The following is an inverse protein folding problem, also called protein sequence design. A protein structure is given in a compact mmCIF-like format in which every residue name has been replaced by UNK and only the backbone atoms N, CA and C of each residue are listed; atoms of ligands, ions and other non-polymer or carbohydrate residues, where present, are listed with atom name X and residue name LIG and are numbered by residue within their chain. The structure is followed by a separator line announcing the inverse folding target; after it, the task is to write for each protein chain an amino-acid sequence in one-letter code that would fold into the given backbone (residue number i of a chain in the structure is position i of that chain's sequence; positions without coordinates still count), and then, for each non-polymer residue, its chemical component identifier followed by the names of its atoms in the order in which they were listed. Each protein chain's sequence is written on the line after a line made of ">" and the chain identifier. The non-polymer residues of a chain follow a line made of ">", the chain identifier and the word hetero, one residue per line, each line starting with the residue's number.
data_IF_170645833378
#
_entry.id   IF_170645833378
#
_cell.length_a   1.000
_cell.length_b   1.000
_cell.length_c   1.000
_cell.angle_alpha   90.00
_cell.angle_beta   90.00
_cell.angle_gamma   90.00
#
_symmetry.space_group_name_H-M   'P 1'
#
loop_
_entity.id
_entity.type
_entity.pdbx_description
1 polymer ?
#
# COMPACT_ATOMS: atom_id res chain seq x y z
N UNK A 1 8.50 48.24 -11.17
CA UNK A 1 9.04 47.95 -9.92
C UNK A 1 7.99 46.93 -9.82
N UNK A 2 8.75 46.19 -9.46
CA UNK A 2 8.98 44.80 -8.33
C UNK A 2 10.33 44.51 -8.95
N UNK A 3 10.58 44.64 -7.55
CA UNK A 3 12.32 44.39 -6.97
C UNK A 3 12.40 42.95 -6.34
N UNK A 4 13.69 42.72 -7.07
CA UNK A 4 14.11 41.30 -6.64
C UNK A 4 13.31 40.30 -7.64
N UNK A 5 14.11 39.01 -8.29
CA UNK A 5 15.95 38.64 -7.67
C UNK A 5 16.11 39.03 -9.05
N UNK A 6 17.86 39.45 -9.26
CA UNK A 6 18.18 39.20 -10.12
C UNK A 6 19.51 37.89 -10.25
N UNK A 7 18.73 37.20 -11.58
CA UNK A 7 19.32 36.21 -11.90
C UNK A 7 20.37 35.38 -11.71
N UNK A 8 21.34 36.18 -11.74
CA UNK A 8 22.88 36.58 -12.81
C UNK A 8 24.27 36.10 -11.07
N UNK A 9 23.91 35.66 -9.95
CA UNK A 9 24.48 35.65 -8.85
C UNK A 9 24.67 34.19 -8.20
N UNK A 10 23.92 33.12 -8.92
CA UNK A 10 23.99 31.69 -8.38
C UNK A 10 25.46 31.16 -9.49
N UNK A 11 26.62 31.70 -9.00
CA UNK A 11 27.81 31.13 -9.89
C UNK A 11 27.81 29.88 -8.85
N UNK A 12 27.53 28.73 -9.15
CA UNK A 12 28.03 27.13 -9.05
C UNK A 12 29.41 27.07 -9.90
N UNK A 13 30.36 27.12 -9.14
CA UNK A 13 32.06 26.73 -9.59
C UNK A 13 31.97 25.40 -9.45
N UNK A 14 31.56 24.49 -10.09
CA UNK A 14 32.44 22.77 -9.62
C UNK A 14 33.83 22.98 -10.70
N UNK A 15 34.72 23.02 -9.61
CA UNK A 15 36.24 22.66 -9.93
C UNK A 15 36.23 22.14 -8.76
N UNK A 16 36.92 20.42 -8.64
CA UNK A 16 37.52 19.82 -10.20
C UNK A 16 37.46 18.63 -10.17
N UNK A 17 38.16 18.40 -11.35
CA UNK A 17 38.47 16.84 -12.06
C UNK A 17 40.06 16.91 -10.68
N UNK A 18 39.96 15.94 -10.26
CA UNK A 18 41.26 15.44 -9.38
C UNK A 18 40.77 14.12 -9.43
N UNK A 19 41.54 12.72 -9.86
CA UNK A 19 41.04 11.24 -9.62
C UNK A 19 42.03 11.58 -8.10
N UNK A 20 41.64 11.12 -7.02
CA UNK A 20 41.53 10.48 -5.94
C UNK A 20 40.97 9.71 -5.62
N UNK A 21 41.27 8.65 -5.53
CA UNK A 21 40.55 6.78 -4.75
C UNK A 21 40.01 7.56 -3.04
N UNK A 22 39.28 8.41 -3.13
CA UNK A 22 38.76 8.79 -1.47
C UNK A 22 37.82 8.13 -1.47
N UNK A 23 37.21 7.28 -0.78
CA UNK A 23 36.07 6.59 -0.15
C UNK A 23 34.94 7.78 -0.66
N UNK A 24 34.06 7.81 -1.38
CA UNK A 24 33.01 8.92 -1.90
C UNK A 24 32.59 9.31 -0.66
N UNK A 25 32.55 10.29 -0.17
CA UNK A 25 31.89 11.08 1.02
C UNK A 25 31.05 11.49 0.80
N UNK A 26 29.93 10.49 1.11
CA UNK A 26 28.32 10.54 1.25
C UNK A 26 27.99 12.07 1.57
N UNK A 27 27.38 12.38 0.13
CA UNK A 27 26.83 13.81 0.49
C UNK A 27 25.60 13.66 1.30
N UNK A 28 25.24 14.54 2.27
CA UNK A 28 24.56 14.39 3.19
C UNK A 28 22.10 14.51 1.82
N UNK A 29 23.02 15.26 1.11
CA UNK A 29 21.83 15.45 -0.15
C UNK A 29 21.64 14.27 -0.50
N UNK A 30 22.82 13.68 -1.23
CA UNK A 30 22.68 12.39 -1.62
C UNK A 30 21.91 10.83 -1.02
N UNK A 31 22.32 11.17 0.53
CA UNK A 31 21.59 10.41 1.21
C UNK A 31 20.19 10.24 1.84
N UNK A 32 20.11 11.78 1.71
CA UNK A 32 18.01 12.25 1.95
C UNK A 32 17.39 12.44 0.61
N UNK A 33 17.44 12.41 -1.03
CA UNK A 33 17.61 11.70 -2.09
C UNK A 33 17.29 10.21 -1.71
N UNK A 34 18.74 9.79 -1.70
CA UNK A 34 18.24 7.79 -1.87
C UNK A 34 17.26 7.80 -0.70
N UNK A 35 17.00 7.73 0.04
CA UNK A 35 16.18 7.77 1.34
C UNK A 35 14.86 8.31 0.90
N UNK A 36 14.27 9.23 0.18
CA UNK A 36 13.09 9.49 -0.17
C UNK A 36 13.14 8.54 -1.14
N UNK A 37 13.31 8.09 -2.05
CA UNK A 37 13.10 6.94 -3.20
C UNK A 37 12.78 5.39 -2.75
N UNK A 38 13.34 5.57 -1.06
CA UNK A 38 13.18 4.20 -0.60
C UNK A 38 11.73 3.80 -0.61
N UNK A 39 11.40 2.56 -1.06
CA UNK A 39 10.04 1.67 -0.98
C UNK A 39 9.79 1.76 0.96
N UNK A 40 8.85 1.81 1.00
CA UNK A 40 8.56 1.88 2.87
C UNK A 40 6.72 1.63 2.80
N UNK A 41 6.78 0.43 4.25
CA UNK A 41 5.44 0.07 4.00
C UNK A 41 4.91 0.54 5.22
N UNK A 42 3.40 1.21 5.42
CA UNK A 42 2.80 1.37 6.43
C UNK A 42 3.23 0.34 7.96
N UNK A 43 3.35 0.59 8.85
CA UNK A 43 3.48 -0.10 10.56
C UNK A 43 2.29 -1.41 10.58
N UNK A 44 2.58 -2.56 10.85
CA UNK A 44 1.69 -3.45 11.05
C UNK A 44 1.06 -3.45 12.34
N UNK A 45 0.19 -3.46 12.39
CA UNK A 45 -1.18 -3.73 13.51
C UNK A 45 -0.77 -4.37 14.78
N UNK A 46 -0.74 -4.83 15.77
CA UNK A 46 -0.55 -5.50 16.98
C UNK A 46 -1.19 -6.61 16.71
N UNK A 47 -0.48 -8.11 16.11
CA UNK A 47 -0.61 -9.17 15.53
C UNK A 47 -1.99 -10.04 16.36
N UNK A 48 -2.56 -9.32 17.23
CA UNK A 48 -3.47 -10.21 18.36
C UNK A 48 -4.69 -9.14 19.03
N UNK A 49 -5.05 -8.38 18.26
CA UNK A 49 -5.84 -7.62 18.30
C UNK A 49 -7.11 -8.16 17.84
N UNK A 50 -7.48 -8.05 16.31
CA UNK A 50 -8.37 -8.57 15.85
C UNK A 50 -8.38 -9.26 14.46
N UNK A 51 -8.78 -10.58 14.00
CA UNK A 51 -8.63 -11.03 12.48
C UNK A 51 -8.58 -10.23 11.61
N UNK A 52 -9.19 -9.08 11.60
CA UNK A 52 -8.94 -7.91 10.70
C UNK A 52 -7.95 -7.32 10.27
N UNK A 53 -7.06 -7.23 11.67
CA UNK A 53 -5.41 -6.59 12.03
C UNK A 53 -4.60 -7.59 11.19
N UNK A 54 -5.23 -8.83 11.10
CA UNK A 54 -4.57 -10.21 11.14
C UNK A 54 -4.20 -9.83 9.17
N UNK A 55 -5.23 -9.82 8.31
CA UNK A 55 -5.46 -9.26 7.21
C UNK A 55 -4.86 -8.08 7.14
N UNK A 56 -4.95 -7.26 7.64
CA UNK A 56 -4.25 -5.83 6.98
C UNK A 56 -2.85 -6.35 7.40
N UNK A 57 -1.94 -6.63 8.39
CA UNK A 57 -0.70 -7.39 8.07
C UNK A 57 -0.27 -8.29 7.02
N UNK A 58 -1.00 -9.02 7.32
CA UNK A 58 -0.65 -10.24 5.91
C UNK A 58 -0.87 -9.57 4.45
N UNK A 59 -1.76 -8.24 4.23
CA UNK A 59 -1.25 -7.09 2.90
C UNK A 59 -0.25 -6.75 3.32
N UNK A 60 0.51 -6.65 3.86
CA UNK A 60 1.66 -5.18 4.02
C UNK A 60 2.56 -6.58 3.69
N UNK A 61 2.95 -7.83 4.75
CA UNK A 61 3.64 -8.83 4.39
C UNK A 61 3.63 -9.38 3.25
N UNK A 62 2.80 -9.04 1.95
CA UNK A 62 2.28 -9.73 0.51
C UNK A 62 2.89 -8.45 -0.12
N UNK A 63 3.11 -7.51 0.84
CA UNK A 63 3.58 -6.30 -0.56
C UNK A 63 4.78 -5.98 -0.39
N UNK A 64 5.09 -6.35 0.52
CA UNK A 64 6.54 -6.57 1.21
C UNK A 64 7.78 -7.54 0.03
N UNK A 65 6.76 -8.91 -0.21
CA UNK A 65 7.36 -9.97 -0.98
C UNK A 65 7.63 -9.60 -2.25
N UNK A 66 6.36 -8.43 -2.91
CA UNK A 66 6.26 -8.24 -4.53
C UNK A 66 7.54 -6.67 -4.37
N UNK A 67 7.74 -6.26 -3.12
CA UNK A 67 8.85 -5.40 -2.98
C UNK A 67 8.23 -4.55 -3.71
N UNK A 68 6.84 -3.98 -3.33
CA UNK A 68 5.99 -2.69 -3.18
C UNK A 68 6.04 -1.74 -2.31
N UNK A 69 5.71 -0.74 -1.75
CA UNK A 69 5.48 0.36 -1.66
C UNK A 69 5.09 2.12 -1.62
N UNK A 70 5.72 2.80 -0.90
CA UNK A 70 5.12 4.17 -1.10
C UNK A 70 6.38 4.92 -0.74
N UNK A 71 6.89 5.79 -1.21
CA UNK A 71 8.23 6.77 -0.99
C UNK A 71 7.82 7.79 -0.49
N UNK A 72 8.21 8.76 -0.08
CA UNK A 72 8.32 10.39 0.43
C UNK A 72 7.55 10.27 1.65
N UNK A 73 7.66 9.26 2.42
CA UNK A 73 6.94 9.10 4.07
C UNK A 73 5.32 9.23 3.25
N UNK A 74 4.99 8.27 2.38
CA UNK A 74 3.27 8.47 2.45
C UNK A 74 3.19 7.34 2.81
N UNK A 75 3.64 6.23 2.95
CA UNK A 75 3.28 4.90 3.93
C UNK A 75 2.68 5.42 5.27
N UNK A 76 2.79 6.08 6.02
CA UNK A 76 2.20 7.12 7.16
C UNK A 76 0.54 7.12 6.72
N UNK A 77 0.21 7.80 5.95
CA UNK A 77 -0.70 8.70 5.82
C UNK A 77 -1.34 7.61 4.32
N UNK A 78 -1.39 7.61 3.16
CA UNK A 78 -1.64 7.28 1.70
C UNK A 78 -1.66 5.61 2.27
N UNK A 79 -0.34 5.36 2.09
CA UNK A 79 -0.37 3.96 2.13
C UNK A 79 -0.95 2.84 3.03
N UNK A 80 -1.34 3.67 4.72
CA UNK A 80 -2.01 2.94 5.71
C UNK A 80 -3.82 2.90 4.94
N UNK A 81 -4.52 4.28 4.33
CA UNK A 81 -5.68 4.16 3.63
C UNK A 81 -5.34 3.46 2.79
N UNK A 82 -4.49 3.24 1.66
CA UNK A 82 -4.48 2.10 0.69
C UNK A 82 -5.05 0.62 1.48
N UNK A 83 -3.99 0.05 2.75
CA UNK A 83 -4.50 -1.20 2.90
C UNK A 83 -5.56 -0.98 3.92
N UNK A 84 -5.91 -0.60 4.20
CA UNK A 84 -7.51 -0.22 4.90
C UNK A 84 -8.63 -0.31 3.80
N UNK A 85 -8.45 0.35 2.96
CA UNK A 85 -9.44 0.14 2.12
C UNK A 85 -9.37 -1.15 1.06
N UNK A 86 -8.43 -1.70 0.64
CA UNK A 86 -8.12 -3.20 0.41
C UNK A 86 -8.74 -4.50 1.18
N UNK A 87 -8.44 -3.97 2.67
CA UNK A 87 -8.63 -4.64 3.33
C UNK A 87 -10.29 -4.87 3.43
N UNK A 88 -11.22 -3.84 3.66
CA UNK A 88 -12.51 -4.00 4.05
C UNK A 88 -13.23 -4.65 2.66
N UNK A 89 -13.07 -4.43 1.50
CA UNK A 89 -13.85 -5.66 0.54
C UNK A 89 -13.27 -6.88 0.91
N UNK A 90 -12.48 -7.23 0.98
CA UNK A 90 -11.65 -8.27 1.45
C UNK A 90 -12.67 -9.04 2.46
N UNK A 91 -12.45 -8.26 3.96
CA UNK A 91 -12.87 -8.90 4.96
C UNK A 91 -14.54 -9.29 4.38
N UNK A 92 -15.32 -8.31 4.08
CA UNK A 92 -16.78 -8.66 3.44
C UNK A 92 -16.75 -9.44 2.36
N UNK A 93 -16.37 -9.78 1.72
CA UNK A 93 -16.52 -10.65 0.24
C UNK A 93 -15.92 -12.32 1.06
N UNK A 94 -14.94 -12.28 2.20
CA UNK A 94 -14.67 -13.61 2.67
C UNK A 94 -15.99 -14.50 2.94
N UNK A 95 -16.50 -14.38 4.10
CA UNK A 95 -17.53 -15.39 3.83
C UNK A 95 -18.36 -15.98 3.06
N UNK A 96 -18.33 -15.40 1.62
CA UNK A 96 -18.97 -15.56 0.52
C UNK A 96 -18.02 -15.94 -0.45
N UNK A 97 -16.65 -16.20 -0.15
CA UNK A 97 -16.22 -16.86 -1.38
C UNK A 97 -15.99 -18.24 -2.16
N UNK A 98 -16.73 -18.98 -1.60
CA UNK A 98 -17.62 -20.43 -1.90
C UNK A 98 -18.75 -19.57 -2.78
N UNK A 99 -19.22 -19.05 -3.02
CA UNK A 99 -20.67 -18.77 -3.21
C UNK A 99 -20.05 -17.89 -4.55
N UNK A 100 -18.73 -17.30 -4.33
CA UNK A 100 -18.08 -16.58 -5.33
C UNK A 100 -17.54 -17.46 -6.69
N UNK A 101 -17.03 -18.96 -6.43
CA UNK A 101 -16.21 -19.58 -6.53
C UNK A 101 -17.55 -20.50 -7.80
N UNK A 102 -18.87 -20.77 -6.76
CA UNK A 102 -20.15 -21.63 -7.89
C UNK A 102 -20.12 -20.52 -8.97
N UNK A 103 -20.08 -19.02 -9.09
CA UNK A 103 -20.33 -18.04 -10.36
C UNK A 103 -19.31 -18.53 -11.38
N UNK A 104 -18.09 -19.01 -10.85
CA UNK A 104 -16.26 -18.77 -11.50
C UNK A 104 -15.85 -17.14 -11.25
N UNK A 105 -16.57 -16.60 -10.23
CA UNK A 105 -16.05 -15.11 -9.48
C UNK A 105 -14.79 -16.01 -8.45
N UNK A 106 -13.72 -15.85 -9.02
CA UNK A 106 -12.27 -16.25 -8.27
C UNK A 106 -11.91 -14.73 -7.41
N UNK A 107 -11.01 -15.18 -6.42
CA UNK A 107 -10.12 -13.89 -6.20
C UNK A 107 -9.04 -13.93 -7.20
N UNK A 108 -8.50 -12.47 -7.48
CA UNK A 108 -6.95 -12.17 -8.17
C UNK A 108 -6.34 -13.10 -7.73
N UNK A 109 -5.27 -13.71 -8.21
CA UNK A 109 -4.28 -14.41 -7.89
C UNK A 109 -3.56 -13.91 -7.09
N UNK A 110 -3.18 -12.45 -7.05
CA UNK A 110 -2.39 -11.54 -5.83
C UNK A 110 -3.11 -11.94 -4.24
N UNK A 111 -3.67 -12.05 -4.08
CA UNK A 111 -4.62 -12.48 -2.65
C UNK A 111 -5.02 -13.75 -2.38
N UNK A 112 -4.92 -14.83 -3.45
CA UNK A 112 -4.48 -15.98 -3.17
C UNK A 112 -3.29 -16.34 -2.48
N UNK A 113 -2.17 -15.50 -2.82
CA UNK A 113 -0.80 -15.57 -2.04
C UNK A 113 -1.17 -15.00 -0.45
N UNK A 114 -2.30 -14.80 0.05
CA UNK A 114 -1.81 -14.37 1.40
C UNK A 114 -2.00 -15.74 2.35
N UNK A 115 -1.40 -15.81 3.32
CA UNK A 115 -1.15 -17.11 4.04
C UNK A 115 -2.43 -17.41 4.59
N UNK A 116 -3.61 -16.70 5.18
CA UNK A 116 -4.36 -17.47 5.98
C UNK A 116 -5.36 -18.09 4.74
N UNK A 117 -5.12 -17.63 3.39
CA UNK A 117 -6.17 -18.38 1.91
C UNK A 117 -5.39 -19.42 1.64
N UNK A 118 -3.96 -18.87 1.56
CA UNK A 118 -3.08 -20.42 1.08
C UNK A 118 -2.83 -21.61 2.18
N UNK A 119 -3.79 -21.23 3.42
CA UNK A 119 -4.08 -22.46 4.29
C UNK A 119 -5.25 -22.72 3.81
N UNK A 120 -6.24 -22.57 3.16
CA UNK A 120 -7.54 -23.01 3.06
C UNK A 120 -8.29 -22.31 4.36
N UNK A 121 -8.15 -21.41 4.98
CA UNK A 121 -8.48 -20.68 5.78
C UNK A 121 -9.40 -19.49 5.78
N UNK A 122 -10.12 -18.80 6.30
CA UNK A 122 -10.68 -17.70 6.44
C UNK A 122 -10.54 -16.37 7.34
N UNK A 123 -10.44 -15.02 7.42
CA UNK A 123 -10.00 -14.22 7.85
C UNK A 123 -11.36 -13.75 9.23
N UNK A 124 -12.68 -13.79 8.54
CA UNK A 124 -14.08 -13.19 8.67
C UNK A 124 -14.89 -14.57 9.36
N UNK A 125 -14.11 -15.20 10.23
CA UNK A 125 -14.91 -16.48 10.77
C UNK A 125 -16.46 -15.61 12.00
N UNK A 126 -16.48 -14.89 11.86
CA UNK A 126 -17.44 -14.22 12.58
C UNK A 126 -18.65 -15.16 12.65
N UNK A 127 -19.14 -14.83 11.40
CA UNK A 127 -20.15 -16.01 11.06
C UNK A 127 -20.37 -17.54 11.47
N UNK A 128 -18.86 -18.03 10.96
CA UNK A 128 -18.56 -19.48 11.48
C UNK A 128 -19.05 -19.30 12.96
N UNK A 129 -18.72 -18.50 14.23
CA UNK A 129 -18.57 -19.14 15.32
C UNK A 129 -19.89 -18.38 15.85
N UNK A 130 -20.55 -17.30 15.52
CA UNK A 130 -21.76 -16.60 15.98
C UNK A 130 -23.25 -17.08 15.17
N UNK A 131 -24.18 -17.70 15.41
CA UNK A 131 -25.46 -17.72 14.80
C UNK A 131 -26.58 -16.60 14.04
N UNK A 132 -25.33 -15.48 13.84
CA UNK A 132 -26.25 -14.54 13.51
C UNK A 132 -26.29 -14.18 11.92
N UNK A 133 -27.55 -13.76 11.73
CA UNK A 133 -28.03 -13.74 10.26
C UNK A 133 -26.67 -13.34 9.29
N UNK A 134 -26.10 -14.18 8.75
CA UNK A 134 -25.21 -13.53 7.26
C UNK A 134 -25.90 -12.09 6.72
N UNK A 135 -24.99 -11.09 6.75
CA UNK A 135 -25.00 -10.03 6.37
C UNK A 135 -25.36 -9.94 4.48
N UNK A 136 -26.09 -10.26 3.64
CA UNK A 136 -26.29 -10.42 2.30
C UNK A 136 -25.23 -9.97 1.19
N UNK A 137 -24.75 -10.17 0.25
CA UNK A 137 -23.55 -9.31 -0.45
C UNK A 137 -24.37 -8.44 -1.00
N UNK A 138 -24.47 -7.81 -0.72
CA UNK A 138 -25.48 -6.42 -1.54
C UNK A 138 -24.74 -5.59 -2.28
N UNK A 139 -24.92 -4.86 -3.21
CA UNK A 139 -24.40 -4.73 -4.77
C UNK A 139 -24.44 -3.07 -4.13
N UNK A 140 -24.98 -2.31 -3.44
CA UNK A 140 -24.51 -1.07 -2.94
C UNK A 140 -23.51 -0.52 -2.46
N UNK A 141 -23.21 -2.06 -1.45
CA UNK A 141 -22.12 -2.01 -0.30
C UNK A 141 -20.95 -2.06 -1.39
N UNK A 142 -20.86 -3.59 -1.95
CA UNK A 142 -20.05 -3.38 -2.95
C UNK A 142 -19.01 -2.54 -3.87
N UNK A 143 -20.41 -1.50 -4.24
CA UNK A 143 -20.05 -0.51 -5.10
C UNK A 143 -19.44 0.57 -4.24
N UNK A 144 -19.79 0.98 -2.70
CA UNK A 144 -19.75 1.90 -1.95
C UNK A 144 -18.33 1.39 -1.52
N UNK A 145 -17.54 0.27 -1.48
CA UNK A 145 -16.49 -0.53 -1.27
C UNK A 145 -15.23 -0.31 -2.20
N UNK A 146 -15.94 -0.50 -3.39
CA UNK A 146 -15.17 -0.16 -4.89
C UNK A 146 -15.09 1.24 -4.94
N UNK A 147 -15.59 2.17 -4.62
CA UNK A 147 -15.59 3.39 -4.70
C UNK A 147 -14.86 4.07 -3.99
N UNK A 148 -14.40 3.82 -2.90
CA UNK A 148 -14.09 3.73 -1.52
C UNK A 148 -11.94 3.63 -1.62
N UNK A 149 -11.75 2.62 -2.67
CA UNK A 149 -10.53 1.55 -2.60
C UNK A 149 -9.80 2.53 -3.78
N UNK A 150 -11.24 2.91 -5.08
CA UNK A 150 -10.35 3.78 -6.35
C UNK A 150 -9.91 5.13 -5.63
N UNK A 151 -10.12 5.58 -4.64
CA UNK A 151 -9.72 6.31 -4.17
C UNK A 151 -8.44 6.56 -3.74
N UNK A 152 -8.23 5.43 -3.57
CA UNK A 152 -6.11 5.32 -3.56
C UNK A 152 -5.57 5.12 -4.73
N UNK A 153 -6.35 4.69 -5.85
CA UNK A 153 -5.44 4.08 -6.95
C UNK A 153 -5.65 5.73 -7.51
N UNK A 154 -6.17 6.59 -7.12
CA UNK A 154 -6.35 8.48 -8.36
C UNK A 154 -4.89 9.09 -7.66
N UNK A 155 -3.97 8.55 -7.02
CA UNK A 155 -3.02 9.43 -6.09
C UNK A 155 -1.89 9.51 -7.47
N UNK A 156 -1.23 10.24 -7.32
CA UNK A 156 -0.46 11.51 -8.43
C UNK A 156 0.66 10.43 -8.49
N UNK A 157 0.99 9.51 -8.21
CA UNK A 157 1.89 8.63 -8.78
C UNK A 157 1.53 7.40 -9.32
N UNK A 158 0.39 7.11 -9.21
CA UNK A 158 -0.11 5.78 -9.62
C UNK A 158 -0.81 6.52 -11.27
N UNK A 159 -0.15 7.90 -11.88
CA UNK A 159 -0.81 8.17 -13.14
C UNK A 159 0.66 8.57 -13.53
N UNK A 160 1.66 7.64 -13.89
CA UNK A 160 2.24 7.13 -14.47
C UNK A 160 2.01 6.63 -16.20
N UNK A 161 2.42 8.27 -16.60
CA UNK A 161 2.88 8.06 -18.39
C UNK A 161 1.44 7.33 -19.30
N UNK A 162 0.93 7.67 -19.69
CA UNK A 162 0.12 7.75 -21.26
C UNK A 162 1.10 8.20 -21.98
#
# INVERSE_FOLDING_TARGET
>A
MIQGFKFTELRFKICSLANHSVASRRNALDLIMQNALQLKLPNQEQPQVTQNDLLYNEIIILFENKKVGWTGGLHLSVGVKCIERLAKPLWYIDPHLKKFAKRACYLPNLFTELLTYEQNQSYNQYYSITHHKYEEVSHEKLDKLIKSFKLSLAQPWTQDTL
#
